data_IF_952493670552
#
_entry.id   IF_952493670552
#
_cell.length_a   1.000
_cell.length_b   1.000
_cell.length_c   1.000
_cell.angle_alpha   90.00
_cell.angle_beta   90.00
_cell.angle_gamma   90.00
#
_symmetry.space_group_name_H-M   'P 1'
#
loop_
_entity.id
_entity.type
_entity.pdbx_description
1 polymer ?
#
# COMPACT_ATOMS: atom_id res chain seq x y z
N UNK A 1 -5.40 9.40 -8.28
CA UNK A 1 -5.05 7.95 -7.59
C UNK A 1 -4.23 7.69 -6.72
N UNK A 2 -3.01 9.06 -6.49
CA UNK A 2 -2.26 8.21 -5.38
C UNK A 2 -3.30 8.80 -3.69
N UNK A 3 -3.92 9.37 -4.05
CA UNK A 3 -4.72 10.01 -2.89
C UNK A 3 -5.78 8.89 -2.38
N UNK A 4 -6.56 8.38 -3.39
CA UNK A 4 -7.72 7.39 -3.38
C UNK A 4 -7.08 5.77 -2.71
N UNK A 5 -5.66 5.66 -3.44
CA UNK A 5 -4.69 4.86 -3.09
C UNK A 5 -4.48 4.67 -1.53
N UNK A 6 -3.99 6.10 -0.97
CA UNK A 6 -3.71 6.54 0.38
C UNK A 6 -4.85 6.19 1.49
N UNK A 7 -6.31 6.69 1.15
CA UNK A 7 -7.22 6.34 2.07
C UNK A 7 -7.80 4.80 1.73
N UNK A 8 -7.50 4.23 0.41
CA UNK A 8 -7.84 2.65 0.67
C UNK A 8 -6.97 1.99 1.65
N UNK A 9 -5.27 2.27 1.61
CA UNK A 9 -4.45 2.04 2.48
C UNK A 9 -5.01 2.27 4.04
N UNK A 10 -5.66 3.29 4.51
CA UNK A 10 -5.23 3.82 5.44
C UNK A 10 -6.89 2.76 6.28
N UNK A 11 -8.21 2.50 4.71
CA UNK A 11 -8.89 2.30 5.26
C UNK A 11 -8.95 0.27 5.81
N UNK A 12 -7.27 0.01 5.05
CA UNK A 12 -7.22 -1.82 5.47
C UNK A 12 -6.29 -1.62 6.60
N UNK A 13 -5.57 -0.94 6.71
CA UNK A 13 -4.74 -0.06 8.23
C UNK A 13 -5.98 -0.39 9.65
N UNK A 14 -7.45 0.34 9.34
CA UNK A 14 -7.63 0.01 10.19
C UNK A 14 -8.80 -1.05 10.59
N UNK A 15 -8.72 -1.50 9.44
CA UNK A 15 -9.84 -2.68 9.52
C UNK A 15 -8.98 -4.09 10.17
N UNK A 16 -7.65 -3.64 9.94
CA UNK A 16 -6.52 -4.83 10.54
C UNK A 16 -5.89 -4.52 12.36
N UNK A 17 -5.96 -3.15 12.40
CA UNK A 17 -6.24 -2.99 14.03
C UNK A 17 -6.94 -3.31 14.66
N UNK A 18 -8.16 -3.19 13.95
CA UNK A 18 -9.95 -3.71 14.84
C UNK A 18 -9.87 -5.27 15.24
N UNK A 19 -8.75 -5.89 14.33
CA UNK A 19 -9.14 -7.74 14.25
C UNK A 19 -8.90 -7.77 16.00
N UNK A 20 -9.09 -8.78 16.05
CA UNK A 20 -8.78 -9.78 17.60
C UNK A 20 -7.12 -10.06 18.00
N UNK A 21 -6.40 -10.17 16.82
CA UNK A 21 -5.26 -10.78 16.65
C UNK A 21 -4.10 -9.34 16.92
N UNK A 22 -4.43 -7.98 16.86
CA UNK A 22 -3.51 -6.89 17.26
C UNK A 22 -4.73 -6.36 18.48
N UNK A 23 -5.53 -6.09 18.48
CA UNK A 23 -6.36 -5.87 19.96
C UNK A 23 -5.60 -6.92 21.33
N UNK A 24 -5.52 -7.59 21.39
CA UNK A 24 -4.86 -8.84 22.10
C UNK A 24 -3.16 -9.18 22.08
N UNK A 25 -3.05 -7.90 20.74
CA UNK A 25 -1.34 -8.09 21.18
C UNK A 25 -0.85 -8.97 20.96
N UNK A 26 -1.54 -10.30 19.65
CA UNK A 26 -1.14 -11.50 19.63
C UNK A 26 -0.43 -11.19 17.74
N UNK A 27 -0.79 -9.45 17.33
CA UNK A 27 0.20 -9.52 16.33
C UNK A 27 0.09 -7.67 16.50
N UNK A 28 1.50 -7.29 16.20
CA UNK A 28 1.69 -5.54 16.09
C UNK A 28 0.30 -5.25 15.19
N UNK A 29 0.31 -3.70 15.91
CA UNK A 29 -0.46 -2.79 15.38
C UNK A 29 0.09 -2.02 14.32
N UNK A 30 -0.69 -1.57 13.44
CA UNK A 30 -0.05 -1.39 11.66
C UNK A 30 0.14 0.17 12.03
N UNK A 31 0.92 0.98 11.26
CA UNK A 31 0.59 2.56 11.33
C UNK A 31 0.64 3.12 9.52
N UNK A 32 0.02 4.05 9.38
CA UNK A 32 0.37 4.74 8.02
C UNK A 32 0.92 6.75 8.34
N UNK A 33 1.89 6.86 7.60
CA UNK A 33 2.66 8.50 7.66
C UNK A 33 2.55 8.58 6.53
N UNK A 34 1.59 9.39 5.91
CA UNK A 34 1.61 10.48 4.87
C UNK A 34 2.88 11.62 5.04
N UNK A 35 3.31 12.13 3.73
CA UNK A 35 4.12 13.42 4.10
C UNK A 35 3.11 14.40 3.92
N UNK A 36 3.80 16.04 4.05
CA UNK A 36 2.65 16.88 4.18
C UNK A 36 2.86 17.54 2.81
N UNK A 37 3.76 17.13 1.78
CA UNK A 37 3.22 17.49 0.14
C UNK A 37 2.01 16.23 -0.13
N UNK A 38 1.88 15.28 0.67
CA UNK A 38 0.68 14.81 -0.35
C UNK A 38 1.15 13.53 -1.34
N UNK A 39 2.25 13.53 -1.67
CA UNK A 39 3.31 12.65 -2.47
C UNK A 39 3.92 11.08 -2.03
N UNK A 40 3.82 11.03 -1.08
CA UNK A 40 4.05 9.63 0.24
C UNK A 40 3.86 9.17 0.96
N UNK A 41 3.98 8.19 1.53
CA UNK A 41 2.94 7.40 2.45
C UNK A 41 4.04 6.13 2.61
N UNK A 42 4.02 5.68 4.13
CA UNK A 42 4.62 4.90 4.58
C UNK A 42 3.62 3.85 5.45
N UNK A 43 3.87 2.88 5.34
CA UNK A 43 2.92 1.95 6.02
C UNK A 43 4.15 0.48 6.98
N UNK A 44 3.59 0.83 8.27
CA UNK A 44 4.96 -0.02 9.23
C UNK A 44 4.17 -0.59 10.10
N UNK A 45 4.95 -1.66 10.94
CA UNK A 45 4.58 -2.19 12.21
C UNK A 45 5.08 -0.67 13.36
N UNK A 46 4.04 -0.24 14.32
CA UNK A 46 4.29 0.26 15.05
C UNK A 46 5.55 0.00 15.87
N UNK A 47 5.98 -1.37 16.56
CA UNK A 47 7.15 -2.13 17.24
C UNK A 47 8.27 -2.22 16.28
N UNK A 48 8.04 -2.16 14.96
CA UNK A 48 9.73 -2.45 14.44
C UNK A 48 9.19 -1.82 12.93
N UNK A 49 9.96 -0.08 13.10
CA UNK A 49 9.74 0.11 11.55
C UNK A 49 10.36 -0.37 10.60
N UNK A 50 11.19 -1.02 11.01
CA UNK A 50 12.21 -2.21 9.58
C UNK A 50 11.20 -2.74 8.60
N UNK A 51 10.38 -2.99 9.64
CA UNK A 51 9.24 -3.76 8.40
C UNK A 51 8.00 -2.61 7.83
N UNK A 52 8.58 -2.02 6.76
CA UNK A 52 7.04 -1.04 6.12
C UNK A 52 7.25 -1.31 4.56
N UNK A 53 6.56 -0.33 4.31
CA UNK A 53 6.15 -0.36 2.77
C UNK A 53 5.96 1.04 2.25
N UNK A 54 7.05 1.63 1.31
CA UNK A 54 6.92 2.94 1.04
C UNK A 54 6.57 3.00 -0.20
N UNK A 55 5.26 3.92 -0.25
CA UNK A 55 4.40 4.84 -1.34
C UNK A 55 4.93 5.84 -1.99
N UNK A 56 5.33 6.42 -3.42
CA UNK A 56 5.93 7.27 -3.35
C UNK A 56 5.33 7.82 -5.07
N UNK A 57 4.61 8.57 -4.78
CA UNK A 57 4.32 9.26 -6.21
C UNK A 57 5.19 10.07 -7.41
N UNK A 58 5.51 9.27 -8.53
CA UNK A 58 5.98 10.60 -9.08
C UNK A 58 4.87 10.96 -9.88
N UNK A 59 5.70 11.65 -11.05
CA UNK A 59 4.68 12.26 -12.47
C UNK A 59 4.22 10.53 -13.56
N UNK A 60 4.80 10.05 -13.75
CA UNK A 60 4.53 9.20 -14.53
C UNK A 60 4.17 7.74 -13.67
N UNK A 61 4.13 7.72 -12.12
CA UNK A 61 4.59 6.39 -11.97
C UNK A 61 4.08 6.50 -10.20
N UNK A 62 3.25 5.32 -9.55
CA UNK A 62 3.71 5.27 -8.43
C UNK A 62 4.62 4.00 -7.97
N UNK A 63 5.99 4.77 -7.38
CA UNK A 63 7.21 3.52 -6.51
C UNK A 63 6.95 3.31 -5.29
N UNK A 64 6.92 1.52 -5.22
CA UNK A 64 7.21 0.92 -4.15
C UNK A 64 7.89 0.30 -3.69
N UNK A 65 8.57 0.59 -2.68
CA UNK A 65 9.88 -0.06 -1.94
C UNK A 65 9.28 -0.91 -0.45
N UNK A 66 9.61 -1.86 -0.75
CA UNK A 66 9.45 -3.37 0.07
C UNK A 66 10.84 -4.10 0.40
N UNK A 67 11.19 -3.75 1.65
CA UNK A 67 12.64 -4.28 1.91
C UNK A 67 13.65 -4.04 1.32
N UNK A 68 14.09 -4.81 0.49
CA UNK A 68 15.19 -4.18 -0.71
C UNK A 68 14.61 -4.42 -2.45
N UNK A 69 13.58 -4.48 -2.38
CA UNK A 69 12.36 -4.63 -3.80
C UNK A 69 12.09 -3.67 -3.90
N UNK A 70 11.74 -2.97 -5.18
CA UNK A 70 11.45 -1.29 -5.79
C UNK A 70 10.08 -2.13 -6.95
N UNK A 71 8.80 -1.58 -6.74
CA UNK A 71 8.01 -2.09 -7.53
C UNK A 71 7.50 -0.72 -8.33
N UNK A 72 7.35 -1.08 -9.74
CA UNK A 72 6.63 0.51 -10.58
C UNK A 72 5.50 0.03 -10.71
N UNK A 73 4.06 0.78 -10.15
CA UNK A 73 2.88 0.64 -10.40
C UNK A 73 2.31 2.11 -11.36
N UNK A 74 1.97 1.60 -12.23
CA UNK A 74 1.21 2.80 -13.68
C UNK A 74 0.13 2.73 -13.37
N UNK A 75 -0.39 3.85 -13.98
CA UNK A 75 -1.88 4.33 -14.34
C UNK A 75 -2.36 3.55 -15.98
N UNK A 76 -3.40 2.95 -16.18
CA UNK A 76 -3.59 2.75 -17.39
C UNK A 76 -5.07 2.64 -17.74
N UNK A 77 -5.35 2.73 -19.00
CA UNK A 77 -6.81 2.53 -18.90
C UNK A 77 -7.12 1.30 -19.73
N UNK A 78 -8.35 0.60 -19.47
CA UNK A 78 -8.91 -0.96 -20.08
C UNK A 78 -9.83 -0.36 -20.94
N UNK A 79 -10.44 -1.75 -21.67
CA UNK A 79 -10.96 -1.87 -23.16
C UNK A 79 -11.88 -0.82 -23.03
N UNK A 80 -12.72 -0.74 -21.52
CA UNK A 80 -13.94 0.20 -21.31
C UNK A 80 -13.31 1.75 -21.37
N UNK A 81 -12.64 2.25 -21.12
CA UNK A 81 -12.13 3.37 -20.79
C UNK A 81 -12.22 3.90 -19.48
N UNK A 82 -11.71 2.94 -18.39
CA UNK A 82 -11.56 2.38 -17.13
C UNK A 82 -10.40 2.77 -16.81
N UNK A 83 -9.98 3.46 -15.47
CA UNK A 83 -8.56 3.64 -14.82
C UNK A 83 -8.13 2.23 -13.96
N UNK A 84 -7.07 1.71 -14.63
CA UNK A 84 -6.90 0.38 -14.29
C UNK A 84 -4.90 0.75 -13.83
N UNK A 85 -4.42 -0.31 -12.71
CA UNK A 85 -3.29 -0.15 -12.62
C UNK A 85 -2.73 -1.33 -12.88
N UNK A 86 -0.75 -0.81 -13.10
CA UNK A 86 -0.35 -1.96 -13.21
C UNK A 86 1.13 -2.17 -12.48
N UNK A 87 1.43 -3.53 -12.29
CA UNK A 87 2.50 -3.63 -11.16
C UNK A 87 3.55 -4.14 -12.01
N UNK A 88 4.84 -3.27 -12.45
CA UNK A 88 5.95 -3.60 -13.44
C UNK A 88 5.30 -3.75 -15.04
N UNK A 89 4.44 -3.41 -15.66
CA UNK A 89 3.99 -3.28 -16.53
C UNK A 89 3.01 -4.79 -16.97
N UNK A 90 2.48 -5.46 -15.83
CA UNK A 90 2.06 -6.94 -15.60
C UNK A 90 0.22 -6.65 -16.48
N UNK A 91 -0.18 -7.32 -16.23
CA UNK A 91 -1.63 -7.07 -16.10
C UNK A 91 -2.64 -5.72 -15.54
N UNK A 92 -3.66 -5.87 -15.76
CA UNK A 92 -4.62 -4.46 -15.75
C UNK A 92 -4.69 -4.84 -13.99
N UNK A 93 -4.95 -4.12 -12.90
CA UNK A 93 -5.57 -4.47 -11.59
C UNK A 93 -6.08 -3.38 -11.25
N UNK A 94 -7.18 -3.83 -10.54
CA UNK A 94 -7.97 -2.49 -9.64
C UNK A 94 -7.08 -2.48 -8.52
N UNK A 95 -7.17 -1.01 -7.99
CA UNK A 95 -6.75 -0.14 -6.56
C UNK A 95 -6.43 -1.31 -5.39
N UNK A 96 -7.68 -2.52 -4.98
CA UNK A 96 -7.44 -3.00 -3.77
C UNK A 96 -6.54 -3.82 -4.33
N UNK A 97 -6.43 -4.33 -5.42
CA UNK A 97 -5.61 -5.76 -5.94
C UNK A 97 -4.16 -5.11 -5.81
N UNK A 98 -3.76 -4.10 -6.06
CA UNK A 98 -1.95 -3.48 -5.76
C UNK A 98 -2.47 -2.97 -4.09
N UNK A 99 -2.77 -2.94 -3.58
CA UNK A 99 -2.98 -2.50 -2.00
C UNK A 99 -2.89 -3.96 -1.24
N UNK A 100 -3.48 -4.67 -1.87
CA UNK A 100 -3.18 -6.10 -1.18
C UNK A 100 -1.46 -7.40 -1.86
N UNK A 101 -1.59 -6.69 -3.23
CA UNK A 101 -0.35 -6.88 -3.29
C UNK A 101 1.04 -6.70 -2.41
N UNK A 102 1.04 -5.28 -2.50
CA UNK A 102 1.79 -4.48 -1.83
C UNK A 102 1.92 -4.65 -0.12
N UNK A 103 1.11 -5.24 0.20
CA UNK A 103 0.68 -5.06 1.67
C UNK A 103 0.50 -6.52 2.61
N UNK A 104 0.08 -7.35 1.86
CA UNK A 104 -0.09 -8.30 2.00
C UNK A 104 0.89 -9.55 3.36
N UNK A 105 1.84 -8.85 3.10
CA UNK A 105 3.48 -10.15 3.60
C UNK A 105 3.43 -9.11 5.05
N UNK A 106 3.29 -7.66 4.58
CA UNK A 106 3.23 -6.77 6.07
C UNK A 106 2.22 -7.03 6.92
N UNK A 107 1.15 -7.03 6.33
CA UNK A 107 0.09 -7.57 7.42
C UNK A 107 -0.47 -9.13 7.28
N UNK A 108 -0.12 -10.01 7.46
CA UNK A 108 -0.46 -11.65 7.84
C UNK A 108 1.22 -12.11 7.65
N UNK A 109 2.42 -11.75 7.52
CA UNK A 109 3.47 -12.54 7.43
C UNK A 109 4.67 -11.52 8.25
N UNK A 110 4.40 -10.81 8.11
CA UNK A 110 5.65 -9.71 9.12
C UNK A 110 5.83 -9.77 10.75
#
# INVERSE_FOLDING_TARGET
>A
VFSELLLGVEEDVKAINETDAVKTKARPSLAVMPNTDGNYFVVFHSGNAANKVEFRCHQDCIKVSRGDREFIVTLTLDNQGQCRLRIDGGENLEQWQVRRTMLEDLFFHA
#
